data_IF_951256895845
#
_entry.id   IF_951256895845
#
_cell.length_a   1.000
_cell.length_b   1.000
_cell.length_c   1.000
_cell.angle_alpha   90.00
_cell.angle_beta   90.00
_cell.angle_gamma   90.00
#
_symmetry.space_group_name_H-M   'P 1'
#
loop_
_entity.id
_entity.type
_entity.pdbx_description
1 polymer ?
#
# COMPACT_ATOMS: atom_id res chain seq x y z
N UNK A 1 -15.86 -30.09 5.76
CA UNK A 1 -14.83 -29.74 5.19
C UNK A 1 -14.93 -30.00 3.50
N UNK A 2 -14.21 -29.00 2.63
CA UNK A 2 -14.00 -29.80 1.48
C UNK A 2 -13.21 -30.99 1.31
N UNK A 3 -13.45 -32.11 0.33
CA UNK A 3 -12.46 -33.58 0.32
C UNK A 3 -11.75 -33.50 -0.87
N UNK A 4 -11.01 -32.15 -1.15
CA UNK A 4 -10.57 -31.88 -2.44
C UNK A 4 -10.25 -29.87 -2.18
N UNK A 5 -9.06 -29.88 -2.41
CA UNK A 5 -8.78 -28.26 -2.59
C UNK A 5 -7.60 -28.20 -3.78
N UNK A 6 -7.87 -26.74 -4.86
CA UNK A 6 -6.93 -26.83 -5.47
C UNK A 6 -5.17 -26.39 -5.06
N UNK A 7 -5.33 -25.36 -4.21
CA UNK A 7 -4.63 -24.99 -3.97
C UNK A 7 -4.62 -24.75 -2.02
N UNK A 8 -3.31 -25.31 -1.45
CA UNK A 8 -3.12 -25.23 -0.27
C UNK A 8 -2.25 -24.08 -0.20
N UNK A 9 -2.93 -23.19 0.86
CA UNK A 9 -2.08 -22.05 1.51
C UNK A 9 -1.85 -22.20 3.02
N UNK A 10 -0.39 -21.80 3.06
CA UNK A 10 0.36 -22.03 4.85
C UNK A 10 0.36 -20.81 4.82
N UNK A 11 -0.10 -19.95 6.10
CA UNK A 11 -0.04 -19.02 6.59
C UNK A 11 -1.10 -17.69 6.25
N UNK A 12 -1.75 -17.56 7.36
CA UNK A 12 -3.05 -16.68 7.50
C UNK A 12 -2.52 -14.95 7.60
N UNK A 13 -1.33 -14.55 6.92
CA UNK A 13 -1.47 -13.65 6.95
C UNK A 13 -1.41 -12.55 5.97
N UNK A 14 -1.77 -11.45 5.71
CA UNK A 14 -1.79 -10.53 4.54
C UNK A 14 -1.38 -10.80 3.02
N UNK A 15 -0.56 -11.72 3.26
CA UNK A 15 -0.30 -12.45 1.63
C UNK A 15 -0.91 -13.58 1.44
N UNK A 16 -1.20 -14.40 1.80
CA UNK A 16 -1.91 -15.91 2.45
C UNK A 16 -3.14 -15.22 2.16
N UNK A 17 -4.20 -14.73 2.43
CA UNK A 17 -5.49 -13.89 2.67
C UNK A 17 -5.95 -13.41 1.10
N UNK A 18 -4.74 -12.68 0.98
CA UNK A 18 -4.82 -12.21 -0.75
C UNK A 18 -4.72 -12.95 -1.75
N UNK A 19 -3.74 -13.74 -1.64
CA UNK A 19 -3.89 -14.77 -2.69
C UNK A 19 -4.97 -15.97 -2.59
N UNK A 20 -5.85 -16.12 -1.53
CA UNK A 20 -6.77 -16.65 -0.86
C UNK A 20 -8.15 -15.52 -2.56
N UNK A 21 -8.44 -14.72 -1.56
CA UNK A 21 -9.23 -13.91 -2.11
C UNK A 21 -8.58 -13.63 -3.85
N UNK A 22 -7.77 -13.58 -4.35
CA UNK A 22 -7.30 -13.49 -5.66
C UNK A 22 -7.84 -14.65 -6.53
N UNK A 23 -7.29 -15.71 -5.92
CA UNK A 23 -8.19 -17.13 -6.25
C UNK A 23 -9.40 -17.67 -6.16
N UNK A 24 -9.95 -16.65 -5.26
CA UNK A 24 -11.06 -17.12 -5.22
C UNK A 24 -12.09 -16.51 -6.19
N UNK A 25 -12.01 -15.49 -6.76
CA UNK A 25 -11.96 -14.08 -7.63
C UNK A 25 -12.19 -14.91 -9.21
N UNK A 26 -11.00 -15.75 -9.23
CA UNK A 26 -10.95 -16.93 -10.91
C UNK A 26 -11.34 -18.17 -10.76
N UNK A 27 -12.08 -18.57 -9.68
CA UNK A 27 -13.33 -19.66 -9.17
C UNK A 27 -12.78 -20.50 -8.78
N UNK A 28 -10.89 -20.56 -8.11
CA UNK A 28 -10.26 -21.76 -7.70
C UNK A 28 -10.33 -21.82 -6.59
N UNK A 29 -10.63 -22.99 -6.18
CA UNK A 29 -10.62 -23.67 -4.66
C UNK A 29 -9.43 -23.73 -4.25
N UNK A 30 -9.46 -23.13 -3.04
CA UNK A 30 -8.04 -22.67 -1.97
C UNK A 30 -8.73 -23.03 -0.60
N UNK A 31 -7.73 -23.72 0.55
CA UNK A 31 -7.80 -23.85 1.37
C UNK A 31 -6.76 -23.09 2.28
N UNK A 32 -6.79 -22.51 3.28
CA UNK A 32 -6.09 -21.74 4.10
C UNK A 32 -5.65 -22.51 5.20
N UNK A 33 -4.36 -22.41 5.70
CA UNK A 33 -4.09 -23.52 6.88
C UNK A 33 -3.23 -21.84 7.85
N UNK A 34 -3.79 -22.20 9.17
CA UNK A 34 -2.72 -21.28 10.11
C UNK A 34 -2.81 -21.86 10.80
N UNK A 35 -1.69 -21.38 11.50
CA UNK A 35 -1.13 -21.96 12.88
C UNK A 35 -1.97 -21.64 14.45
N UNK A 36 -2.02 -20.50 14.19
CA UNK A 36 -2.62 -19.20 14.87
C UNK A 36 -3.88 -18.86 15.16
N UNK A 37 -4.23 -17.27 14.71
CA UNK A 37 -4.91 -16.52 14.57
C UNK A 37 -4.56 -15.65 13.33
N UNK A 38 -5.70 -15.62 12.07
CA UNK A 38 -5.46 -14.67 11.00
C UNK A 38 -5.10 -13.55 11.45
N UNK A 39 -3.97 -13.22 10.66
CA UNK A 39 -3.19 -11.58 10.85
C UNK A 39 -2.59 -11.27 12.08
N UNK A 40 -2.05 -12.50 12.89
CA UNK A 40 -1.71 -12.69 14.26
C UNK A 40 -0.21 -12.63 14.45
N UNK A 41 0.62 -12.43 13.32
CA UNK A 41 2.14 -12.55 12.97
C UNK A 41 2.14 -10.92 12.86
N UNK A 42 3.24 -11.06 11.65
CA UNK A 42 3.91 -9.57 11.18
C UNK A 42 2.75 -8.31 10.43
N UNK A 43 1.54 -9.07 10.09
CA UNK A 43 0.27 -8.87 8.91
C UNK A 43 -0.53 -7.66 10.41
N UNK A 44 -0.70 -8.15 11.63
CA UNK A 44 -0.84 -7.26 12.44
C UNK A 44 0.06 -6.47 13.22
N UNK A 45 0.79 -6.22 13.33
CA UNK A 45 1.89 -6.03 13.86
C UNK A 45 2.46 -4.34 12.41
N UNK A 46 1.86 -4.75 11.97
CA UNK A 46 2.48 -3.51 10.58
C UNK A 46 1.82 -2.17 10.98
N UNK A 47 2.75 -1.03 10.61
CA UNK A 47 2.25 0.07 10.34
C UNK A 47 1.40 0.13 8.93
N UNK A 48 0.89 -0.21 8.83
CA UNK A 48 0.18 -0.28 7.64
C UNK A 48 0.68 0.43 6.71
N UNK A 49 1.78 1.19 6.22
CA UNK A 49 2.41 1.92 5.25
C UNK A 49 2.45 0.76 3.59
N UNK A 50 1.45 1.57 2.83
CA UNK A 50 1.66 0.66 1.41
C UNK A 50 2.38 2.01 0.65
N UNK A 51 3.65 1.91 -0.07
CA UNK A 51 4.62 2.58 -0.38
C UNK A 51 5.85 2.13 -1.08
N UNK A 52 5.61 1.78 -2.67
CA UNK A 52 6.60 1.51 -3.52
C UNK A 52 8.27 2.02 -2.95
N UNK A 53 7.91 3.01 -3.37
CA UNK A 53 8.87 4.41 -3.23
C UNK A 53 9.67 4.32 -2.06
N UNK A 54 9.44 3.72 -0.71
CA UNK A 54 10.10 3.68 0.48
C UNK A 54 11.89 3.22 0.10
N UNK A 55 12.03 2.55 -0.53
CA UNK A 55 13.40 2.03 -0.92
C UNK A 55 13.81 3.22 -2.58
N UNK A 56 13.99 4.16 -2.48
CA UNK A 56 14.66 4.63 -3.94
C UNK A 56 16.11 3.77 -4.13
N UNK A 57 16.03 2.61 -4.65
CA UNK A 57 17.28 1.96 -5.13
C UNK A 57 16.79 1.59 -6.57
N UNK A 58 17.44 2.33 -7.62
CA UNK A 58 17.52 2.09 -9.30
C UNK A 58 18.08 0.31 -9.46
N UNK A 59 18.76 -0.44 -8.45
CA UNK A 59 18.81 -1.45 -8.22
C UNK A 59 17.82 -2.45 -8.47
N UNK A 60 16.61 -2.00 -7.80
CA UNK A 60 15.18 -3.05 -7.91
C UNK A 60 14.56 -2.31 -8.77
N UNK A 61 14.88 -2.09 -9.63
CA UNK A 61 13.68 -2.09 -10.90
C UNK A 61 12.56 -3.12 -10.95
N UNK A 62 12.63 -4.19 -10.94
CA UNK A 62 11.74 -5.22 -11.26
C UNK A 62 10.84 -5.74 -9.68
N UNK A 63 11.56 -5.06 -8.77
CA UNK A 63 10.31 -5.06 -7.81
C UNK A 63 10.32 -3.71 -7.43
N UNK A 64 10.35 -2.64 -7.96
CA UNK A 64 9.78 -1.60 -8.09
C UNK A 64 8.41 -1.45 -9.13
N UNK A 65 8.83 -2.32 -10.15
CA UNK A 65 7.16 -2.38 -11.10
C UNK A 65 6.67 -2.96 -10.34
N UNK A 66 6.62 -4.11 -9.55
CA UNK A 66 5.69 -5.26 -9.07
C UNK A 66 5.21 -4.14 -8.11
N UNK A 67 6.02 -3.22 -7.05
CA UNK A 67 5.42 -2.53 -6.10
C UNK A 67 4.28 -1.65 -6.73
N UNK A 68 4.51 -0.59 -7.93
CA UNK A 68 3.54 0.11 -8.41
C UNK A 68 1.93 -0.67 -8.69
N UNK A 69 2.24 -1.39 -9.41
CA UNK A 69 1.00 -2.44 -9.92
C UNK A 69 0.53 -2.64 -8.48
N UNK A 70 0.87 -3.29 -7.67
CA UNK A 70 0.39 -3.48 -6.45
C UNK A 70 -0.38 -2.44 -5.91
N UNK A 71 0.32 -1.32 -6.03
CA UNK A 71 -0.16 0.14 -5.23
C UNK A 71 -1.64 0.14 -6.45
N UNK A 72 -1.17 -0.01 -7.80
CA UNK A 72 -2.15 0.42 -8.51
C UNK A 72 -3.70 -0.17 -8.21
N UNK A 73 -3.74 -1.44 -7.32
CA UNK A 73 -4.93 -2.28 -7.56
C UNK A 73 -5.28 -1.99 -6.23
N UNK A 74 -5.09 -1.31 -5.05
CA UNK A 74 -5.64 -0.68 -3.93
C UNK A 74 -6.52 0.10 -3.68
N UNK A 75 -6.91 1.08 -4.74
CA UNK A 75 -8.17 1.55 -4.61
C UNK A 75 -9.65 0.72 -5.19
N UNK A 76 -9.08 0.23 -6.05
CA UNK A 76 -10.17 -1.06 -6.28
C UNK A 76 -9.85 -2.51 -5.22
N UNK A 77 -9.20 -2.69 -4.55
CA UNK A 77 -9.42 -3.77 -3.62
C UNK A 77 -10.15 -2.90 -2.33
N UNK A 78 -10.08 -1.93 -2.37
CA UNK A 78 -10.29 -1.10 -0.81
C UNK A 78 -12.38 -0.72 -0.72
N UNK A 79 -12.30 -0.69 -2.40
CA UNK A 79 -14.20 -0.38 -3.28
C UNK A 79 -14.63 -1.60 -2.86
N UNK A 80 -14.24 -2.90 -3.32
CA UNK A 80 -14.37 -4.07 -3.22
C UNK A 80 -14.78 -4.68 -1.40
N UNK A 81 -13.91 -3.95 -0.73
CA UNK A 81 -13.92 -4.61 0.78
C UNK A 81 -15.04 -3.82 1.53
N UNK A 82 -15.04 -2.33 1.19
CA UNK A 82 -16.25 -1.80 1.16
C UNK A 82 -17.69 -1.94 0.90
N UNK A 83 -17.72 -2.27 0.26
CA UNK A 83 -18.87 -3.27 -0.62
C UNK A 83 -19.24 -4.48 0.35
N UNK A 84 -18.15 -5.04 0.76
CA UNK A 84 -18.26 -6.79 1.38
C UNK A 84 -18.66 -5.90 2.65
N UNK A 85 -18.61 -4.83 3.61
CA UNK A 85 -18.82 -3.88 4.49
C UNK A 85 -17.74 -4.21 5.52
N UNK A 86 -16.54 -3.97 4.78
CA UNK A 86 -15.34 -3.67 5.10
C UNK A 86 -14.49 -2.78 5.15
N UNK A 87 -14.59 -2.08 5.95
CA UNK A 87 -13.48 -0.59 5.63
C UNK A 87 -12.10 -0.75 5.81
N UNK A 88 -11.08 -1.10 4.85
CA UNK A 88 -9.87 -1.05 5.25
C UNK A 88 -9.04 0.08 5.47
N UNK A 89 -9.94 1.31 5.39
CA UNK A 89 -9.23 2.58 6.07
C UNK A 89 -7.92 3.30 4.97
N UNK A 90 -8.30 2.43 3.92
CA UNK A 90 -7.12 2.90 3.05
C UNK A 90 -7.04 4.40 2.72
N UNK A 91 -6.27 5.14 2.86
CA UNK A 91 -5.79 6.64 2.69
C UNK A 91 -4.43 6.36 1.60
N UNK A 92 -5.00 7.36 -0.01
CA UNK A 92 -3.92 7.66 -0.52
C UNK A 92 -3.22 9.29 0.05
N UNK A 93 -2.36 8.93 1.42
CA UNK A 93 -2.01 10.66 1.65
C UNK A 93 -0.51 10.93 1.10
N UNK A 94 0.02 9.86 0.18
CA UNK A 94 1.22 10.25 -0.50
C UNK A 94 2.27 9.89 0.55
N UNK A 95 3.51 10.45 0.17
CA UNK A 95 5.00 9.87 0.78
C UNK A 95 5.64 11.30 1.51
N UNK A 96 6.37 11.72 2.14
CA UNK A 96 7.15 12.68 2.10
C UNK A 96 8.17 12.40 2.54
N UNK A 97 9.14 12.05 1.72
CA UNK A 97 10.85 11.67 2.27
C UNK A 97 11.21 12.85 2.21
N UNK A 98 12.33 13.30 3.30
CA UNK A 98 12.68 14.35 4.25
C UNK A 98 14.43 13.94 4.03
N UNK A 99 15.27 15.18 3.28
CA UNK A 99 16.55 15.50 3.62
C UNK A 99 16.93 16.13 5.05
N UNK A 100 17.81 15.60 5.71
CA UNK A 100 18.21 16.00 7.34
C UNK A 100 19.28 16.59 6.81
N UNK A 101 20.55 15.93 5.89
CA UNK A 101 21.72 16.07 5.93
C UNK A 101 21.61 16.28 4.56
N UNK A 102 22.86 17.16 3.77
CA UNK A 102 23.40 17.57 2.49
C UNK A 102 23.87 16.31 1.48
N UNK A 103 24.23 15.03 2.21
CA UNK A 103 24.08 14.37 1.79
C UNK A 103 22.72 13.06 1.20
N UNK A 104 22.33 13.33 1.80
CA UNK A 104 20.73 12.77 1.75
C UNK A 104 19.78 13.81 0.68
N UNK A 105 19.82 15.00 0.90
CA UNK A 105 18.71 16.02 0.49
C UNK A 105 19.57 15.94 -1.07
N UNK A 106 21.16 15.39 -1.53
CA UNK A 106 21.28 15.20 -3.13
C UNK A 106 20.85 14.12 -3.16
N UNK A 107 20.96 13.17 -2.83
CA UNK A 107 20.46 11.47 -3.14
C UNK A 107 19.46 11.73 -3.56
N UNK A 108 18.26 12.51 -2.93
CA UNK A 108 16.77 12.10 -3.18
C UNK A 108 16.33 13.31 -4.40
N UNK A 109 17.39 14.27 -4.64
CA UNK A 109 17.16 14.83 -5.64
C UNK A 109 17.52 13.96 -6.96
N UNK A 110 18.79 13.90 -6.94
CA UNK A 110 18.84 12.72 -7.86
C UNK A 110 17.88 11.60 -8.26
N UNK A 111 16.92 10.90 -7.46
CA UNK A 111 16.08 10.10 -7.87
C UNK A 111 14.87 10.83 -7.83
N UNK A 112 14.49 12.07 -8.96
CA UNK A 112 13.66 12.87 -9.12
C UNK A 112 13.69 12.24 -10.64
N UNK A 113 14.82 12.57 -10.89
CA UNK A 113 14.87 11.88 -12.84
C UNK A 113 14.38 11.10 -13.28
N UNK A 114 14.40 10.12 -12.63
CA UNK A 114 14.50 8.64 -13.02
C UNK A 114 13.07 8.24 -12.73
N UNK A 115 12.67 8.71 -11.53
CA UNK A 115 11.50 8.84 -10.76
C UNK A 115 10.46 9.50 -12.10
N UNK A 116 10.69 10.55 -12.73
CA UNK A 116 9.82 11.13 -13.34
C UNK A 116 9.67 10.64 -14.64
N UNK A 117 10.45 9.93 -15.03
CA UNK A 117 10.39 9.05 -16.31
C UNK A 117 9.28 7.92 -16.29
N UNK A 118 9.60 7.62 -14.88
CA UNK A 118 8.16 6.53 -14.58
C UNK A 118 6.91 7.00 -14.56
N UNK A 119 6.95 8.22 -14.65
CA UNK A 119 5.31 9.15 -14.54
C UNK A 119 4.52 9.05 -13.13
N UNK A 120 5.62 8.52 -12.20
CA UNK A 120 5.55 8.77 -10.81
C UNK A 120 5.77 10.78 -10.40
N UNK A 121 4.23 10.63 -10.50
CA UNK A 121 4.13 12.74 -9.61
C UNK A 121 5.09 13.00 -8.59
N UNK A 122 6.43 12.69 -8.34
CA UNK A 122 7.28 13.09 -7.42
C UNK A 122 7.78 14.53 -7.47
N UNK A 123 8.05 15.03 -6.74
CA UNK A 123 8.21 16.81 -6.87
C UNK A 123 8.93 17.00 -5.14
N UNK A 124 10.03 18.01 -6.12
CA UNK A 124 10.96 18.37 -4.41
C UNK A 124 10.20 19.81 -3.91
N UNK A 125 10.81 19.51 -2.58
CA UNK A 125 9.82 20.68 -1.86
C UNK A 125 11.19 21.39 -0.86
N UNK A 126 11.47 22.62 -1.18
CA UNK A 126 12.53 23.14 -0.17
C UNK A 126 11.85 23.32 0.88
N UNK A 127 12.78 23.53 1.99
CA UNK A 127 12.89 23.61 3.50
C UNK A 127 11.31 24.13 3.73
N UNK A 128 11.13 25.61 3.64
CA UNK A 128 10.12 26.26 3.95
C UNK A 128 9.00 25.33 3.56
N UNK A 129 8.63 25.24 2.67
CA UNK A 129 7.61 23.88 2.22
C UNK A 129 7.04 22.70 2.93
N UNK A 130 8.87 22.26 2.93
CA UNK A 130 8.19 20.95 4.22
C UNK A 130 7.88 21.20 5.17
N UNK A 131 8.36 22.34 5.69
CA UNK A 131 8.29 22.62 7.16
C UNK A 131 7.12 23.25 7.43
N UNK A 132 5.96 24.06 6.20
CA UNK A 132 4.91 24.50 6.46
C UNK A 132 4.00 23.32 6.28
N UNK A 133 4.38 22.52 5.51
CA UNK A 133 3.24 21.23 5.25
C UNK A 133 3.13 20.16 6.43
N UNK A 134 4.56 19.90 7.29
CA UNK A 134 4.63 19.10 8.40
C UNK A 134 5.64 19.93 9.51
N UNK A 135 4.74 20.89 10.22
CA UNK A 135 5.34 21.91 11.02
C UNK A 135 6.01 21.04 12.47
N UNK A 136 6.00 19.74 12.70
CA UNK A 136 6.38 18.82 13.68
C UNK A 136 7.67 18.19 13.29
N UNK A 137 8.15 18.38 12.06
CA UNK A 137 9.74 17.75 11.66
C UNK A 137 10.79 18.76 11.97
N UNK A 138 12.13 18.05 12.43
CA UNK A 138 12.85 18.51 12.38
C UNK A 138 13.42 20.23 11.88
N UNK A 139 13.39 21.32 12.58
CA UNK A 139 13.25 22.20 11.97
C UNK A 139 15.06 22.31 11.02
N UNK A 140 15.75 21.27 11.30
CA UNK A 140 17.20 21.81 10.49
C UNK A 140 16.96 20.48 8.90
N UNK A 141 16.20 20.54 8.50
CA UNK A 141 15.14 19.73 6.92
C UNK A 141 15.87 20.56 6.29
N UNK A 142 16.26 20.23 4.84
CA UNK A 142 16.73 20.92 3.97
C UNK A 142 15.67 20.86 2.81
N UNK A 143 14.78 19.83 3.21
CA UNK A 143 14.06 19.80 1.92
C UNK A 143 13.32 18.63 1.74
N UNK A 144 12.55 18.37 0.91
CA UNK A 144 11.98 16.90 0.73
C UNK A 144 11.49 16.12 -0.93
N UNK A 145 11.59 15.18 -0.97
CA UNK A 145 10.66 14.41 -2.46
C UNK A 145 9.13 14.65 -1.76
N UNK A 146 8.25 15.14 -2.23
CA UNK A 146 7.28 14.30 -2.15
C UNK A 146 6.22 13.60 -3.36
N UNK A 147 5.87 12.77 -2.94
CA UNK A 147 4.82 11.87 -3.74
C UNK A 147 3.24 11.84 -3.36
N UNK A 148 3.13 12.58 -4.14
CA UNK A 148 1.17 12.45 -4.00
C UNK A 148 0.77 11.58 -3.95
N UNK A 149 0.92 10.42 -3.94
CA UNK A 149 0.22 9.18 -3.64
C UNK A 149 -1.29 8.78 -4.91
N UNK A 150 -0.84 10.08 -6.09
CA UNK A 150 -1.25 9.28 -7.02
C UNK A 150 -0.68 8.78 -8.34
N UNK A 151 -0.79 7.89 -8.73
CA UNK A 151 -0.35 6.93 -10.23
C UNK A 151 -0.81 7.78 -11.20
N UNK A 152 0.05 7.44 -12.19
CA UNK A 152 -0.59 7.76 -13.62
C UNK A 152 -2.27 7.83 -13.09
N UNK A 153 -2.70 8.85 -13.68
CA UNK A 153 -4.35 9.38 -13.38
C UNK A 153 -5.24 8.02 -14.34
N UNK A 154 -5.63 7.52 -13.58
CA UNK A 154 -7.09 6.43 -14.11
C UNK A 154 -8.05 5.97 -13.37
N UNK A 155 -9.12 6.98 -13.26
CA UNK A 155 -10.49 6.91 -12.73
C UNK A 155 -10.53 7.72 -11.28
N UNK A 156 -11.88 7.87 -11.34
CA UNK A 156 -12.48 8.61 -10.70
C UNK A 156 -12.68 8.28 -9.23
N UNK A 157 -12.63 8.77 -7.80
CA UNK A 157 -12.74 7.73 -6.67
C UNK A 157 -14.40 7.20 -6.51
N UNK A 158 -14.49 6.07 -5.73
CA UNK A 158 -15.53 5.32 -5.66
C UNK A 158 -16.15 6.44 -4.15
N UNK A 159 -17.44 7.29 -4.27
CA UNK A 159 -18.33 7.53 -3.52
C UNK A 159 -18.77 7.07 -2.29
N UNK A 160 -18.39 7.47 -0.77
CA UNK A 160 -18.51 6.97 0.29
C UNK A 160 -20.31 6.49 0.44
N UNK A 161 -20.46 5.33 0.73
CA UNK A 161 -21.96 4.97 0.87
C UNK A 161 -22.22 5.19 2.65
N UNK A 162 -23.03 6.01 3.22
CA UNK A 162 -22.85 6.12 3.82
C UNK A 162 -23.92 5.05 5.08
N UNK A 163 -23.39 4.21 5.78
CA UNK A 163 -23.87 3.56 7.21
C UNK A 163 -24.67 2.22 6.68
N UNK A 164 -23.47 1.06 6.58
CA UNK A 164 -23.95 -0.22 7.39
C UNK A 164 -22.85 -1.10 7.92
N UNK A 165 -23.03 -1.22 8.99
CA UNK A 165 -22.51 -2.28 9.51
C UNK A 165 -23.06 -3.21 9.48
N UNK A 166 -22.11 -4.49 8.61
CA UNK A 166 -22.52 -5.77 8.64
C UNK A 166 -21.14 -6.57 9.06
N UNK A 167 -21.19 -7.43 9.41
CA UNK A 167 -19.56 -8.47 9.56
C UNK A 167 -19.99 -9.49 8.61
N UNK A 168 -18.55 -9.90 7.71
CA UNK A 168 -18.51 -10.55 7.00
C UNK A 168 -18.68 -11.55 7.07
N UNK A 169 -19.16 -12.75 6.09
CA UNK A 169 -20.01 -13.85 6.57
C UNK A 169 -18.37 -14.78 6.63
N UNK A 170 -17.28 -14.22 6.70
CA UNK A 170 -16.07 -15.21 6.87
C UNK A 170 -15.84 -15.37 8.31
N UNK A 171 -16.51 -14.79 9.18
CA UNK A 171 -16.38 -14.55 10.59
C UNK A 171 -16.43 -16.43 11.21
N UNK A 172 -16.85 -17.11 10.56
CA UNK A 172 -17.72 -18.73 11.24
C UNK A 172 -17.05 -19.82 10.56
N UNK A 173 -15.66 -19.63 10.08
CA UNK A 173 -14.75 -20.55 9.72
C UNK A 173 -14.01 -21.07 11.19
N UNK A 174 -14.27 -21.60 11.93
CA UNK A 174 -13.48 -22.30 13.06
C UNK A 174 -13.20 -23.68 12.40
#
# INVERSE_FOLDING_TARGET
MPKSTDVAIVGGGVIGCSIAYYLAKEGIKSTLFEGRRIGSGASGATAGVVGPLWHIDPSAEATFALGLKSLAMFPGLAGELLEAGVDPEFRQSGILNVGLTPEHAKTLQRGLAWQGELGLGVTWLGREEVLEREPQLNPQALGGCLFAGRGPRSRPEPRRLPGSRRQPAWSDAS
#
